data_IF_894136024694
#
_entry.id   IF_894136024694
#
_cell.length_a   1.000
_cell.length_b   1.000
_cell.length_c   1.000
_cell.angle_alpha   90.00
_cell.angle_beta   90.00
_cell.angle_gamma   90.00
#
_symmetry.space_group_name_H-M   'P 1'
#
loop_
_entity.id
_entity.type
_entity.pdbx_description
1 polymer ?
#
# COMPACT_ATOMS: atom_id res chain seq x y z
N UNK A 1 7.66 5.50 7.66
CA UNK A 1 8.63 4.15 7.54
C UNK A 1 8.54 4.72 5.77
N UNK A 2 9.21 3.90 5.09
CA UNK A 2 9.58 3.85 3.34
C UNK A 2 9.12 2.54 3.03
N UNK A 3 8.62 2.69 1.72
CA UNK A 3 8.42 1.14 0.59
C UNK A 3 9.77 1.86 -0.46
N UNK A 4 10.51 0.76 -0.60
CA UNK A 4 11.43 1.38 -1.78
C UNK A 4 10.58 0.77 -2.63
N UNK A 5 10.81 1.14 -4.26
CA UNK A 5 10.52 1.07 -5.62
C UNK A 5 11.03 0.73 -6.30
N UNK A 6 11.10 0.06 -7.11
CA UNK A 6 11.12 -0.71 -8.73
C UNK A 6 10.41 0.03 -9.84
N UNK A 7 10.97 0.38 -10.87
CA UNK A 7 10.60 1.00 -11.55
C UNK A 7 10.10 -0.18 -13.11
N UNK A 8 8.96 -0.40 -12.94
CA UNK A 8 9.17 -1.91 -14.52
C UNK A 8 9.43 -1.49 -15.67
N UNK A 9 9.35 -0.30 -16.16
CA UNK A 9 9.98 -0.07 -17.75
C UNK A 9 11.37 0.39 -17.69
N UNK A 10 12.23 0.62 -16.59
CA UNK A 10 13.21 0.57 -16.60
C UNK A 10 14.38 -0.61 -16.95
N UNK A 11 14.64 -1.08 -15.59
CA UNK A 11 15.20 -2.54 -16.05
C UNK A 11 15.13 -3.45 -14.75
N UNK A 12 15.05 -4.60 -15.25
CA UNK A 12 14.89 -5.80 -13.67
C UNK A 12 16.20 -5.76 -12.91
N UNK A 13 17.48 -5.52 -14.12
CA UNK A 13 18.41 -5.05 -12.84
C UNK A 13 18.94 -4.90 -11.67
N UNK A 14 17.94 -3.28 -12.05
CA UNK A 14 17.52 -1.62 -11.55
C UNK A 14 16.95 -2.25 -10.18
N UNK A 15 15.78 -3.13 -10.70
CA UNK A 15 14.81 -2.95 -9.49
C UNK A 15 15.29 -4.91 -8.43
N UNK A 16 16.46 -4.74 -8.70
CA UNK A 16 17.08 -6.22 -7.99
C UNK A 16 18.20 -5.49 -6.97
N UNK A 17 18.59 -4.15 -7.41
CA UNK A 17 19.44 -3.21 -6.70
C UNK A 17 18.66 -2.48 -5.67
N UNK A 18 17.65 -2.37 -6.18
CA UNK A 18 16.55 -1.53 -4.95
C UNK A 18 16.44 -2.48 -4.15
N UNK A 19 15.77 -3.86 -4.53
CA UNK A 19 15.62 -4.89 -3.89
C UNK A 19 16.34 -5.32 -2.84
N UNK A 20 17.88 -5.17 -3.22
CA UNK A 20 19.15 -5.46 -2.35
C UNK A 20 18.77 -3.99 -1.17
N UNK A 21 18.76 -3.13 -1.56
CA UNK A 21 18.73 -1.71 -0.18
C UNK A 21 17.78 -1.80 0.17
N UNK A 22 16.40 -2.64 0.05
CA UNK A 22 15.44 -2.93 0.65
C UNK A 22 15.60 -4.12 1.65
N UNK A 23 16.46 -4.64 1.29
CA UNK A 23 17.04 -6.02 2.63
C UNK A 23 17.95 -4.94 3.70
N UNK A 24 19.16 -4.32 2.82
CA UNK A 24 20.08 -3.82 3.50
C UNK A 24 19.32 -2.84 4.88
N UNK A 25 18.39 -2.61 4.45
CA UNK A 25 17.60 -1.34 5.29
C UNK A 25 15.99 -1.57 6.05
N UNK A 26 16.10 -3.46 6.07
CA UNK A 26 15.06 -4.00 6.83
C UNK A 26 14.94 -3.25 8.37
N UNK A 27 14.20 -3.01 8.69
CA UNK A 27 14.38 -2.81 10.57
C UNK A 27 14.81 -1.10 10.64
N UNK A 28 15.26 -0.58 9.30
CA UNK A 28 15.63 0.64 9.88
C UNK A 28 15.03 1.58 9.08
N UNK A 29 13.80 1.56 8.98
CA UNK A 29 12.50 2.43 8.69
C UNK A 29 11.99 1.97 7.25
N UNK A 30 12.76 1.18 6.59
CA UNK A 30 12.03 0.14 5.54
C UNK A 30 11.34 -1.01 5.69
N UNK A 31 10.00 -1.04 5.01
CA UNK A 31 9.50 -1.94 5.46
C UNK A 31 8.72 -2.73 4.28
N UNK A 32 8.65 -2.23 3.23
CA UNK A 32 8.51 -3.09 2.03
C UNK A 32 8.73 -3.31 0.78
N UNK A 33 8.34 -3.36 -0.50
CA UNK A 33 8.40 -3.19 -2.02
C UNK A 33 8.09 -3.06 -2.05
N UNK A 34 7.91 -2.43 -4.06
CA UNK A 34 7.24 -1.74 -4.68
C UNK A 34 7.61 -2.62 -6.17
N UNK A 35 6.79 -2.21 -6.93
CA UNK A 35 6.76 -2.02 -8.33
C UNK A 35 5.51 -1.15 -9.26
N UNK A 36 6.39 -0.23 -9.73
CA UNK A 36 5.46 0.70 -9.95
C UNK A 36 6.10 1.21 -11.55
N UNK A 37 5.62 2.36 -12.58
CA UNK A 37 5.84 2.80 -13.60
C UNK A 37 5.00 2.46 -14.91
N UNK A 38 5.12 1.97 -16.13
CA UNK A 38 4.09 1.86 -16.89
C UNK A 38 3.72 0.32 -16.96
N UNK A 39 2.57 -0.27 -16.47
CA UNK A 39 2.45 -1.09 -16.69
C UNK A 39 2.35 -1.83 -17.95
N UNK A 40 1.92 -1.14 -19.06
CA UNK A 40 1.03 -2.01 -20.24
C UNK A 40 2.62 -1.93 -21.08
N UNK A 41 2.43 -3.20 -21.67
CA UNK A 41 4.19 -4.03 -22.13
C UNK A 41 5.35 -4.11 -20.95
N UNK A 42 5.37 -3.66 -20.15
CA UNK A 42 5.73 -3.91 -18.31
C UNK A 42 5.88 -5.39 -18.06
N UNK A 43 5.52 -6.36 -17.88
CA UNK A 43 4.66 -7.02 -17.45
C UNK A 43 5.92 -7.66 -15.64
N UNK A 44 5.53 -7.57 -14.84
CA UNK A 44 5.83 -7.91 -13.02
C UNK A 44 6.92 -8.83 -13.03
N UNK A 45 6.24 -9.99 -13.92
CA UNK A 45 7.33 -10.94 -14.26
C UNK A 45 8.61 -10.91 -14.61
N UNK A 46 8.71 -9.91 -15.09
CA UNK A 46 10.27 -9.35 -15.97
C UNK A 46 11.28 -9.31 -14.44
N UNK A 47 10.64 -8.94 -13.73
CA UNK A 47 11.49 -8.38 -12.27
C UNK A 47 11.12 -9.47 -11.30
N UNK A 48 11.13 -10.95 -11.01
CA UNK A 48 10.76 -12.05 -10.37
C UNK A 48 11.99 -11.74 -9.69
N UNK A 49 13.66 -11.86 -10.10
CA UNK A 49 14.57 -12.36 -8.93
C UNK A 49 14.77 -10.89 -7.88
N UNK A 50 13.96 -9.67 -8.15
CA UNK A 50 14.14 -9.01 -7.06
C UNK A 50 13.25 -9.41 -6.04
N UNK A 51 11.52 -9.70 -6.71
CA UNK A 51 10.38 -10.13 -5.71
C UNK A 51 10.75 -11.95 -4.70
N UNK A 52 11.83 -12.19 -5.48
CA UNK A 52 11.87 -13.18 -4.80
C UNK A 52 13.17 -12.88 -3.45
N UNK A 53 14.07 -12.23 -3.84
CA UNK A 53 14.94 -11.58 -2.81
C UNK A 53 14.40 -10.82 -1.45
N UNK A 54 13.22 -10.23 -1.46
CA UNK A 54 12.62 -9.72 -0.77
C UNK A 54 11.80 -10.52 -0.17
N UNK A 55 10.94 -11.43 -0.63
CA UNK A 55 10.09 -12.60 0.04
C UNK A 55 11.37 -13.62 0.71
N UNK A 56 12.07 -13.65 0.45
CA UNK A 56 13.38 -14.68 0.89
C UNK A 56 13.44 -13.89 2.40
N UNK A 57 13.81 -13.02 2.26
CA UNK A 57 14.23 -11.57 3.75
C UNK A 57 12.98 -11.63 4.20
N UNK A 58 11.31 -12.17 3.84
CA UNK A 58 10.47 -11.54 4.87
C UNK A 58 10.16 -10.13 4.90
N UNK A 59 10.12 -9.57 3.61
CA UNK A 59 9.96 -8.18 3.37
C UNK A 59 8.40 -7.74 2.62
N UNK A 60 7.83 -7.69 3.38
CA UNK A 60 6.09 -7.52 2.37
C UNK A 60 6.13 -6.91 0.86
N UNK A 61 5.41 -7.07 0.60
CA UNK A 61 5.17 -6.78 -1.26
C UNK A 61 3.40 -6.05 -1.14
N UNK A 62 4.12 -4.72 -2.02
CA UNK A 62 2.89 -4.14 -2.86
C UNK A 62 3.13 -4.22 -4.70
N UNK A 63 2.47 -4.12 -5.64
CA UNK A 63 2.39 -3.81 -6.50
C UNK A 63 1.40 -3.02 -7.41
N UNK A 64 1.76 -2.24 -8.13
CA UNK A 64 0.91 -1.22 -9.39
C UNK A 64 0.51 -2.48 -10.04
N UNK A 65 -1.05 -2.77 -10.56
CA UNK A 65 -1.28 -3.84 -10.99
C UNK A 65 -2.87 -3.63 -11.29
N UNK A 66 -3.66 -3.99 -12.58
CA UNK A 66 -4.75 -3.22 -13.11
C UNK A 66 -5.00 -1.93 -13.21
N UNK A 67 -4.14 -1.19 -13.51
CA UNK A 67 -4.89 0.24 -13.83
C UNK A 67 -4.19 0.14 -15.14
N UNK A 68 -3.22 0.28 -16.05
CA UNK A 68 -3.50 0.37 -17.51
C UNK A 68 -3.36 -1.04 -18.18
N UNK A 69 -3.50 -2.20 -17.21
CA UNK A 69 -3.50 -3.25 -17.89
C UNK A 69 -4.32 -3.99 -17.31
N UNK A 70 -4.82 -5.22 -18.03
CA UNK A 70 -5.92 -6.23 -17.69
C UNK A 70 -5.99 -7.22 -16.37
N UNK A 71 -6.62 -7.86 -16.19
CA UNK A 71 -6.32 -8.69 -14.92
C UNK A 71 -5.48 -9.60 -14.43
N UNK A 72 -4.97 -9.99 -15.67
CA UNK A 72 -3.74 -10.78 -15.73
C UNK A 72 -2.10 -10.20 -15.19
N UNK A 73 -2.52 -8.31 -15.09
CA UNK A 73 -1.21 -7.77 -13.99
C UNK A 73 -1.57 -8.11 -12.97
N UNK A 74 -2.64 -8.12 -12.73
CA UNK A 74 -2.96 -8.44 -10.79
C UNK A 74 -2.73 -10.02 -10.81
N UNK A 75 -3.21 -10.93 -11.68
CA UNK A 75 -2.50 -12.24 -11.17
C UNK A 75 -1.23 -12.97 -11.07
N UNK A 76 -0.66 -11.70 -12.19
CA UNK A 76 1.06 -12.13 -11.93
C UNK A 76 1.53 -11.55 -10.44
N UNK A 77 0.58 -10.39 -10.18
CA UNK A 77 1.69 -9.78 -9.07
C UNK A 77 1.15 -10.53 -8.17
N UNK A 78 -0.11 -11.33 -7.75
CA UNK A 78 -0.32 -12.04 -6.83
C UNK A 78 0.40 -13.46 -6.80
N UNK A 79 0.33 -14.24 -8.29
CA UNK A 79 0.91 -15.68 -7.70
C UNK A 79 2.20 -15.79 -8.49
N UNK A 80 2.84 -14.97 -9.39
CA UNK A 80 4.25 -15.01 -9.86
C UNK A 80 4.95 -14.16 -8.79
N UNK A 81 4.96 -12.42 -8.41
CA UNK A 81 5.71 -12.09 -7.36
C UNK A 81 5.10 -11.91 -6.09
N UNK A 82 3.81 -12.58 -5.45
CA UNK A 82 3.45 -13.10 -4.11
C UNK A 82 3.39 -11.06 -3.84
N UNK A 83 2.64 -10.68 -4.29
CA UNK A 83 1.89 -9.09 -3.26
C UNK A 83 1.12 -9.22 -2.96
N UNK A 84 1.42 -8.74 -1.58
CA UNK A 84 0.39 -8.60 -0.29
C UNK A 84 -0.43 -7.71 -0.29
N UNK A 85 -0.67 -6.56 -1.18
CA UNK A 85 -1.96 -5.47 -1.73
C UNK A 85 -1.89 -5.23 -3.22
N UNK A 86 -2.36 -4.74 -3.53
CA UNK A 86 -2.42 -4.40 -5.51
C UNK A 86 -2.80 -3.29 -5.28
N UNK A 87 -1.68 -2.20 -5.91
CA UNK A 87 -2.11 -1.17 -6.61
C UNK A 87 -3.12 -0.53 -7.34
N UNK A 88 -3.63 0.25 -7.10
CA UNK A 88 -5.15 0.46 -8.43
C UNK A 88 -5.82 -0.50 -8.02
N UNK A 89 -5.65 -1.22 -8.51
CA UNK A 89 -6.66 -3.13 -9.27
C UNK A 89 -8.04 -2.15 -9.39
N UNK A 90 -7.76 -1.44 -10.58
CA UNK A 90 -9.36 -1.24 -11.47
C UNK A 90 -9.81 -1.74 -12.31
N UNK A 91 -8.94 -2.47 -12.78
CA UNK A 91 -9.52 -3.94 -14.01
C UNK A 91 -9.98 -5.03 -13.51
N UNK A 92 -9.98 -4.79 -11.88
CA UNK A 92 -10.07 -6.72 -10.83
C UNK A 92 -11.70 -6.72 -11.50
N UNK A 93 -12.25 -6.14 -11.62
CA UNK A 93 -13.93 -6.07 -11.92
C UNK A 93 -14.13 -7.01 -13.04
N UNK A 94 -12.94 -7.81 -14.08
CA UNK A 94 -12.67 -7.57 -15.71
C UNK A 94 -13.01 -9.23 -15.39
N UNK A 95 -12.37 -10.20 -14.24
CA UNK A 95 -12.11 -11.34 -13.92
C UNK A 95 -12.61 -11.49 -12.27
N UNK A 96 -14.00 -12.21 -12.95
CA UNK A 96 -14.41 -12.39 -11.47
C UNK A 96 -13.91 -13.56 -10.19
N UNK A 97 -13.41 -14.64 -11.11
CA UNK A 97 -12.68 -15.80 -10.69
C UNK A 97 -11.42 -15.30 -9.44
N UNK A 98 -10.43 -13.97 -10.67
CA UNK A 98 -9.74 -13.41 -9.72
C UNK A 98 -10.00 -12.77 -8.67
N UNK A 99 -11.34 -11.83 -9.22
CA UNK A 99 -11.84 -10.89 -8.07
C UNK A 99 -12.37 -11.72 -6.43
N UNK A 100 -12.87 -13.30 -7.05
CA UNK A 100 -13.25 -13.76 -5.38
C UNK A 100 -11.98 -14.26 -4.79
N UNK A 101 -10.61 -14.48 -5.35
CA UNK A 101 -9.43 -15.16 -4.87
C UNK A 101 -9.11 -13.76 -3.97
N UNK A 102 -9.43 -12.37 -4.87
CA UNK A 102 -8.94 -11.30 -3.98
C UNK A 102 -9.73 -11.25 -2.67
N UNK A 103 -10.83 -11.15 -2.76
CA UNK A 103 -11.56 -11.28 -1.39
C UNK A 103 -11.31 -12.00 -0.35
N UNK A 104 -11.61 -13.71 -0.80
CA UNK A 104 -11.02 -14.78 0.44
C UNK A 104 -9.77 -14.53 0.91
N UNK A 105 -8.63 -14.36 0.00
CA UNK A 105 -7.57 -14.45 0.77
C UNK A 105 -7.42 -12.52 1.33
N UNK A 106 -8.25 -11.91 1.32
CA UNK A 106 -8.36 -10.31 2.02
C UNK A 106 -7.07 -9.52 1.44
N UNK A 107 -7.05 -9.89 0.38
CA UNK A 107 -5.49 -8.93 -0.28
C UNK A 107 -6.13 -7.50 -0.86
N UNK A 108 -5.73 -6.65 -0.20
CA UNK A 108 -6.38 -5.22 -0.25
C UNK A 108 -6.14 -4.50 -1.50
N UNK A 109 -6.66 -3.97 -1.92
CA UNK A 109 -6.59 -3.03 -3.22
C UNK A 109 -6.44 -1.50 -3.12
N UNK A 110 -5.70 -1.01 -3.62
CA UNK A 110 -4.87 0.62 -2.55
C UNK A 110 -5.28 1.30 -3.83
N UNK A 111 -6.76 1.99 -3.85
CA UNK A 111 -7.63 2.65 -4.97
C UNK A 111 -6.92 4.38 -4.68
N UNK A 112 -6.62 4.66 -5.54
CA UNK A 112 -6.44 6.40 -5.89
C UNK A 112 -6.94 6.92 -7.11
N UNK A 113 -8.37 7.50 -6.38
CA UNK A 113 -9.35 7.89 -7.07
C UNK A 113 -8.93 9.22 -8.40
N UNK A 114 -8.45 9.90 -8.08
CA UNK A 114 -8.14 11.02 -8.77
C UNK A 114 -6.93 11.04 -9.87
N UNK A 115 -6.44 9.87 -9.12
CA UNK A 115 -4.97 9.61 -9.81
C UNK A 115 -5.64 8.91 -10.75
N UNK A 116 -6.42 7.88 -10.87
CA UNK A 116 -7.04 6.32 -11.69
C UNK A 116 -7.75 7.56 -13.10
N UNK A 117 -8.66 8.66 -12.49
CA UNK A 117 -9.24 9.44 -13.33
C UNK A 117 -7.96 9.65 -13.93
N UNK A 118 -7.29 10.36 -13.83
CA UNK A 118 -6.02 11.54 -14.76
C UNK A 118 -4.96 10.54 -15.34
N UNK A 119 -4.66 9.49 -15.33
CA UNK A 119 -4.11 8.48 -15.72
C UNK A 119 -5.07 7.65 -17.12
N UNK A 120 -6.22 7.73 -17.15
CA UNK A 120 -7.26 7.32 -17.64
C UNK A 120 -8.05 5.70 -17.33
N UNK A 121 -7.34 5.49 -16.22
CA UNK A 121 -7.53 3.97 -15.72
C UNK A 121 -8.89 4.32 -15.44
N UNK A 122 -9.73 5.06 -15.26
CA UNK A 122 -11.17 5.04 -14.95
C UNK A 122 -12.02 6.26 -15.88
N UNK A 123 -12.49 6.07 -16.56
CA UNK A 123 -13.65 7.55 -17.42
C UNK A 123 -13.56 8.53 -16.14
N UNK A 124 -14.13 8.20 -15.54
CA UNK A 124 -14.62 9.48 -14.37
C UNK A 124 -14.72 8.56 -12.72
N UNK A 125 -15.06 9.86 -11.54
CA UNK A 125 -14.96 9.20 -10.57
C UNK A 125 -16.84 8.75 -9.89
N UNK A 126 -17.41 9.04 -10.97
CA UNK A 126 -18.51 7.70 -10.38
C UNK A 126 -18.68 6.21 -10.90
N UNK A 127 -18.23 6.21 -12.11
CA UNK A 127 -17.22 4.99 -12.69
C UNK A 127 -16.24 4.38 -12.08
N UNK A 128 -16.12 4.90 -10.97
CA UNK A 128 -14.13 3.84 -10.31
C UNK A 128 -15.14 2.95 -9.47
N UNK A 129 -14.11 2.03 -9.70
CA UNK A 129 -14.63 0.71 -9.23
C UNK A 129 -14.70 0.49 -7.75
N UNK A 130 -14.31 1.05 -6.94
CA UNK A 130 -13.92 1.15 -5.63
C UNK A 130 -15.39 1.16 -4.70
N UNK A 131 -16.26 1.43 -5.02
CA UNK A 131 -17.93 1.22 -4.44
C UNK A 131 -18.19 -0.07 -4.65
N UNK A 132 -18.11 -0.53 -6.08
CA UNK A 132 -18.52 -1.75 -6.29
C UNK A 132 -17.77 -3.12 -5.26
N UNK A 133 -16.46 -2.59 -5.40
CA UNK A 133 -15.60 -3.40 -4.70
C UNK A 133 -15.81 -3.72 -2.76
N UNK A 134 -16.00 -2.03 -2.66
CA UNK A 134 -16.92 -2.32 -1.36
C UNK A 134 -18.07 -2.95 -0.88
N UNK A 135 -18.96 -2.72 -1.85
CA UNK A 135 -20.09 -3.51 -1.90
C UNK A 135 -19.94 -4.90 -1.75
N UNK A 136 -19.22 -5.34 -2.60
CA UNK A 136 -18.89 -6.98 -2.52
C UNK A 136 -17.63 -7.78 -1.71
N UNK A 137 -17.59 -6.77 -0.32
CA UNK A 137 -16.76 -6.96 0.52
C UNK A 137 -15.65 -6.56 0.37
N UNK A 138 -14.80 -6.71 -0.94
CA UNK A 138 -13.15 -6.30 -0.53
C UNK A 138 -12.78 -5.16 0.40
N UNK A 139 -11.53 -5.86 0.39
CA UNK A 139 -10.65 -4.86 1.73
C UNK A 139 -10.03 -3.67 0.85
N UNK A 140 -10.79 -2.69 0.11
CA UNK A 140 -10.25 -1.45 -0.31
C UNK A 140 -9.71 -0.27 0.21
N UNK A 141 -8.71 0.46 0.00
CA UNK A 141 -8.63 1.92 0.83
C UNK A 141 -8.09 2.66 0.20
N UNK A 142 -8.34 4.20 0.22
CA UNK A 142 -8.21 5.60 -0.24
C UNK A 142 -6.82 5.75 -0.39
N UNK A 143 -6.05 5.83 -1.51
CA UNK A 143 -4.65 6.23 -1.50
C UNK A 143 -4.25 7.97 -2.65
N UNK A 144 -3.27 8.62 -1.96
CA UNK A 144 -3.43 9.49 -2.82
C UNK A 144 -2.25 9.24 -4.31
N UNK A 145 -1.83 8.23 -4.58
CA UNK A 145 -0.55 7.56 -5.23
C UNK A 145 0.64 9.28 -5.44
N UNK A 146 0.90 9.69 -6.00
CA UNK A 146 1.91 10.83 -6.30
C UNK A 146 0.97 11.99 -5.98
N UNK A 147 1.13 12.80 -4.94
CA UNK A 147 0.80 13.93 -4.32
C UNK A 147 0.98 14.97 -5.17
N UNK A 148 2.24 15.34 -5.72
CA UNK A 148 2.61 16.55 -6.25
C UNK A 148 2.06 16.56 -7.90
N UNK A 149 1.78 15.48 -8.45
CA UNK A 149 1.20 15.20 -9.57
C UNK A 149 -0.02 15.63 -9.71
N UNK A 150 -0.77 14.84 -9.00
CA UNK A 150 -2.33 14.36 -8.19
C UNK A 150 -2.42 15.51 -7.93
N UNK A 151 -1.97 16.75 -7.16
CA UNK A 151 -2.34 17.90 -6.73
C UNK A 151 -3.45 17.33 -5.66
N UNK A 152 -3.29 16.41 -4.91
CA UNK A 152 -4.29 15.71 -4.09
C UNK A 152 -3.50 15.60 -2.49
N UNK A 153 -4.95 15.13 -1.47
CA UNK A 153 -4.38 14.82 -0.16
C UNK A 153 -5.37 13.54 -0.05
N UNK A 154 -4.99 12.78 1.43
CA UNK A 154 -5.83 12.11 1.87
C UNK A 154 -7.34 12.17 2.11
N UNK A 155 -7.38 13.44 2.84
CA UNK A 155 -8.77 14.11 2.96
C UNK A 155 -9.58 14.45 1.98
N UNK A 156 -8.60 15.20 1.16
CA UNK A 156 -9.52 15.11 -0.79
C UNK A 156 -10.00 13.69 -1.25
N UNK A 157 -9.02 12.79 -1.63
CA UNK A 157 -9.39 11.96 -1.50
C UNK A 157 -10.83 11.08 -1.23
N UNK A 158 -11.12 11.10 0.18
CA UNK A 158 -11.87 10.49 1.09
C UNK A 158 -13.61 11.63 0.85
N UNK A 159 -12.94 12.85 0.64
CA UNK A 159 -14.35 13.63 0.57
C UNK A 159 -14.74 13.32 -1.10
N UNK A 160 -13.82 12.97 -2.51
CA UNK A 160 -14.37 12.24 -3.73
C UNK A 160 -15.02 11.04 -3.63
N UNK A 161 -14.41 10.14 -2.50
CA UNK A 161 -15.33 9.06 -2.54
C UNK A 161 -16.74 8.97 -2.35
N UNK A 162 -16.47 10.14 -0.93
CA UNK A 162 -18.02 10.09 -0.46
C UNK A 162 -18.78 10.85 -1.49
N UNK A 163 -18.61 12.05 -2.17
CA UNK A 163 -19.44 13.08 -2.73
C UNK A 163 -19.71 12.76 -3.88
N UNK A 164 -18.44 11.98 -4.64
CA UNK A 164 -18.78 11.34 -6.05
C UNK A 164 -18.87 10.01 -5.68
N UNK A 165 -18.15 9.12 -4.99
CA UNK A 165 -18.34 7.67 -5.68
C UNK A 165 -20.00 7.32 -4.14
N UNK A 166 -20.35 8.01 -3.35
CA UNK A 166 -21.81 7.43 -2.87
C UNK A 166 -21.26 7.02 -1.82
N UNK A 167 -19.91 7.03 -0.87
CA UNK A 167 -19.99 6.16 0.28
C UNK A 167 -20.40 6.73 0.75
N UNK A 168 -21.41 6.51 2.26
CA UNK A 168 -21.63 7.28 2.79
C UNK A 168 -20.43 6.84 4.38
N UNK A 169 -20.76 7.63 5.50
CA UNK A 169 -19.68 8.29 6.51
C UNK A 169 -19.18 6.98 7.35
N UNK A 170 -20.11 5.77 7.56
CA UNK A 170 -19.54 4.34 8.18
C UNK A 170 -18.61 4.19 6.93
N UNK A 171 -19.09 3.75 5.91
CA UNK A 171 -18.42 3.33 5.00
C UNK A 171 -16.75 4.09 4.38
N UNK A 172 -17.06 5.24 5.03
CA UNK A 172 -15.42 5.48 4.88
C UNK A 172 -14.80 5.65 6.32
N UNK A 173 -15.15 5.47 7.13
CA UNK A 173 -14.86 4.70 8.69
C UNK A 173 -14.29 3.42 8.39
N UNK A 174 -14.96 2.49 7.54
CA UNK A 174 -14.34 1.56 7.31
C UNK A 174 -13.18 1.21 6.56
N UNK A 175 -13.19 2.12 5.40
CA UNK A 175 -12.42 2.15 4.51
C UNK A 175 -10.95 2.55 5.08
N UNK A 176 -11.21 3.93 6.05
CA UNK A 176 -9.79 4.13 6.92
C UNK A 176 -9.57 2.82 7.82
N UNK A 177 -9.91 2.41 8.77
CA UNK A 177 -9.51 0.88 9.28
C UNK A 177 -9.12 0.14 8.27
N UNK A 178 -9.24 -0.12 7.18
CA UNK A 178 -8.87 -1.03 6.46
C UNK A 178 -7.07 -0.57 5.91
N UNK A 179 -7.01 1.02 5.81
CA UNK A 179 -5.94 1.29 5.30
C UNK A 179 -4.85 0.76 6.93
N UNK A 180 -5.36 0.73 8.03
CA UNK A 180 -4.72 0.40 9.11
C UNK A 180 -4.40 -0.98 9.16
N UNK A 181 -5.76 -1.53 9.11
CA UNK A 181 -5.52 -3.31 8.63
C UNK A 181 -4.55 -4.21 7.60
N UNK A 182 -4.10 -2.90 6.50
CA UNK A 182 -3.28 -3.50 5.73
C UNK A 182 -1.88 -3.15 5.83
N UNK A 183 -1.79 -2.29 6.87
CA UNK A 183 -0.35 -1.42 7.10
C UNK A 183 0.66 -2.21 7.29
N UNK A 184 1.14 -2.43 6.52
CA UNK A 184 3.15 -3.30 6.88
C UNK A 184 3.75 -2.73 8.04
N UNK A 185 2.72 -3.21 9.11
CA UNK A 185 3.40 -2.79 10.79
C UNK A 185 3.40 -4.14 11.32
N UNK A 186 4.48 -4.28 12.05
CA UNK A 186 4.07 -5.10 13.17
C UNK A 186 3.03 -5.45 13.98
N UNK A 187 2.77 -7.12 14.21
CA UNK A 187 1.47 -7.06 15.04
C UNK A 187 0.66 -6.03 15.67
N UNK A 188 1.63 -5.98 17.01
CA UNK A 188 1.10 -5.61 18.00
C UNK A 188 1.15 -3.99 17.66
N UNK A 189 1.91 -3.24 16.51
CA UNK A 189 1.58 -1.61 16.87
C UNK A 189 0.56 -1.31 15.94
N UNK A 190 -0.04 -2.57 15.59
CA UNK A 190 -1.16 -2.40 14.29
C UNK A 190 -2.61 -2.31 14.91
N UNK A 191 -2.44 -3.68 15.68
CA UNK A 191 -3.94 -3.69 16.83
C UNK A 191 -3.80 -2.55 17.81
N UNK A 192 -2.77 -1.75 18.09
CA UNK A 192 -2.96 -0.91 18.51
C UNK A 192 -3.46 0.42 18.07
N UNK A 193 -3.16 0.20 16.76
CA UNK A 193 -3.87 1.88 16.14
C UNK A 193 -4.96 1.14 15.59
N UNK A 194 -5.09 -0.02 15.35
CA UNK A 194 -6.68 -0.08 15.05
C UNK A 194 -7.62 0.05 16.10
N UNK A 195 -7.13 -0.15 17.50
CA UNK A 195 -8.24 0.37 18.69
C UNK A 195 -8.23 1.93 18.97
N UNK A 196 -7.08 2.43 18.88
CA UNK A 196 -7.31 4.18 18.58
C UNK A 196 -8.12 4.60 17.71
N UNK A 197 -7.88 4.38 16.66
CA UNK A 197 -8.75 4.68 15.54
C UNK A 197 -10.54 4.13 15.20
N UNK A 198 -11.08 3.25 16.19
CA UNK A 198 -11.39 2.67 16.11
C UNK A 198 -12.31 3.33 17.20
N UNK A 199 -11.90 4.13 18.08
CA UNK A 199 -12.89 4.84 19.40
C UNK A 199 -13.00 6.10 18.50
N UNK A 200 -11.92 6.82 17.92
CA UNK A 200 -11.87 7.65 17.44
C UNK A 200 -13.14 7.92 16.37
N UNK A 201 -13.03 6.95 15.38
CA UNK A 201 -14.39 7.00 14.69
C UNK A 201 -15.98 6.67 15.13
N UNK A 202 -15.75 6.02 15.78
CA UNK A 202 -16.89 5.85 16.59
C UNK A 202 -17.83 6.92 18.13
N UNK A 203 -16.64 7.69 18.18
CA UNK A 203 -16.62 9.22 18.78
C UNK A 203 -17.20 9.99 17.78
N UNK A 204 -16.36 10.31 16.40
CA UNK A 204 -16.91 11.04 15.22
C UNK A 204 -18.54 10.73 14.77
N UNK A 205 -18.63 9.66 14.87
CA UNK A 205 -20.26 8.95 14.29
C UNK A 205 -21.23 9.40 14.77
N UNK A 206 -20.72 9.25 16.36
CA UNK A 206 -22.31 9.22 17.50
C UNK A 206 -21.98 10.55 18.18
N UNK A 207 -21.29 12.24 17.19
CA UNK A 207 -21.03 13.24 17.72
C UNK A 207 -20.87 13.38 18.69
N UNK A 208 -19.74 12.79 19.67
CA UNK A 208 -18.88 12.78 20.86
C UNK A 208 -17.72 13.47 20.39
N UNK A 209 -17.82 14.23 19.57
CA UNK A 209 -16.18 15.29 19.65
C UNK A 209 -15.89 16.18 20.84
N UNK A 210 -14.99 15.34 21.37
CA UNK A 210 -14.66 16.60 21.96
C UNK A 210 -13.53 17.41 21.00
N UNK A 211 -13.49 18.67 21.23
CA UNK A 211 -13.25 19.60 20.71
C UNK A 211 -11.42 19.31 20.78
N UNK A 212 -10.66 17.90 20.25
CA UNK A 212 -9.24 18.13 20.44
C UNK A 212 -8.76 19.02 19.11
N UNK A 213 -8.71 20.11 20.02
CA UNK A 213 -8.05 21.32 19.40
C UNK A 213 -6.52 21.05 19.00
N UNK A 214 -6.41 21.43 17.79
CA UNK A 214 -4.84 20.79 16.95
C UNK A 214 -3.60 21.38 18.00
N UNK A 215 -3.02 20.50 19.05
CA UNK A 215 -2.26 20.26 19.56
C UNK A 215 -1.85 18.90 19.08
N UNK A 216 -0.24 19.41 18.96
CA UNK A 216 0.44 17.69 18.08
C UNK A 216 0.77 17.14 19.66
N UNK A 217 -0.32 16.48 20.46
CA UNK A 217 0.39 15.73 21.04
C UNK A 217 2.19 15.19 21.16
N UNK A 218 2.89 15.45 21.82
CA UNK A 218 4.49 15.50 21.71
C UNK A 218 4.62 14.11 21.62
N UNK A 219 4.96 12.98 20.78
CA UNK A 219 4.98 11.50 20.84
C UNK A 219 6.41 11.17 21.28
N UNK A 220 6.11 10.91 22.68
CA UNK A 220 6.89 10.23 23.29
C UNK A 220 7.45 9.13 22.49
N UNK A 221 8.10 8.88 21.73
CA UNK A 221 8.71 7.75 21.13
C UNK A 221 9.55 7.18 22.22
N UNK A 222 8.92 5.95 22.50
CA UNK A 222 9.63 5.53 23.74
C UNK A 222 10.91 4.93 22.82
N UNK A 223 12.10 5.03 23.65
CA UNK A 223 13.34 4.33 23.28
C UNK A 223 13.86 3.44 23.62
N UNK A 224 13.94 2.91 22.47
CA UNK A 224 14.32 1.12 22.15
C UNK A 224 15.78 1.27 22.79
N UNK A 225 15.52 0.10 23.40
CA UNK A 225 16.66 -0.83 24.10
C UNK A 225 17.78 -0.83 23.58
N UNK A 226 18.73 0.30 24.46
CA UNK A 226 20.00 -0.14 23.54
C UNK A 226 20.65 -0.97 24.16
N UNK A 227 20.64 -2.22 24.13
CA UNK A 227 21.52 -3.41 24.38
C UNK A 227 22.27 -4.71 23.58
N UNK A 228 23.30 -4.70 23.08
CA UNK A 228 23.68 -5.49 21.88
C UNK A 228 23.67 -5.63 20.71
N UNK A 229 24.92 -4.74 20.22
CA UNK A 229 25.24 -4.76 19.00
C UNK A 229 26.62 -4.43 18.94
N UNK A 230 27.67 -4.87 19.57
CA UNK A 230 29.06 -4.49 19.69
C UNK A 230 29.38 -5.94 19.49
N UNK A 231 30.01 -6.11 18.32
CA UNK A 231 30.82 -7.46 17.61
C UNK A 231 31.99 -6.51 16.53
N UNK A 232 32.57 -6.11 16.91
CA UNK A 232 34.23 -6.35 16.05
C UNK A 232 34.09 -6.22 14.45
N UNK A 233 34.29 -5.06 13.61
CA UNK A 233 34.95 -5.13 12.19
C UNK A 233 36.25 -5.65 12.68
N UNK A 234 36.27 -6.74 11.31
CA UNK A 234 37.68 -7.47 11.24
C UNK A 234 38.66 -6.61 10.16
N UNK A 235 39.92 -5.92 10.93
CA UNK A 235 40.51 -5.49 10.41
C UNK A 235 41.37 -5.47 8.93
N UNK A 236 41.54 -4.49 8.14
CA UNK A 236 42.09 -4.85 6.84
C UNK A 236 43.84 -4.86 6.61
N UNK A 237 44.51 -5.78 6.50
CA UNK A 237 45.87 -6.19 6.53
C UNK A 237 46.40 -6.46 5.42
N UNK A 238 46.99 -5.23 5.08
CA UNK A 238 48.19 -5.71 3.66
C UNK A 238 48.41 -6.89 3.07
N UNK A 239 48.58 -6.57 1.43
CA UNK A 239 49.14 -7.31 0.41
C UNK A 239 50.24 -7.92 0.76
N UNK A 240 51.19 -8.72 -0.36
CA UNK A 240 51.69 -7.36 -1.60
C UNK A 240 50.88 -8.68 -2.62
#
# INVERSE_FOLDING_TARGET
>A
NVIVCGIRNISPQLSLEMAQLCVAYKGRGVIAFDLAGAEYDHPAKHHLEAFQLVRDNNICVTIHAGEAYGPESIHQAIHVCGAHRIGHGCRLREDGDLLHYVNDHRITLECCPSSNVQTGAVRDLASHPMKLYYDLGLRVTVNTDNRLITDTTVSKELWLAHTQMKLGPEEIGHIVLNGFKAGFLPFHVRQHFLREVSEEIEAIQSGNLEDHGTKPKARKVAAGDKSSAAKEAPSASDSP
#
